data_IF_394222002866
#
_entry.id   IF_394222002866
#
_cell.length_a   1.000
_cell.length_b   1.000
_cell.length_c   1.000
_cell.angle_alpha   90.00
_cell.angle_beta   90.00
_cell.angle_gamma   90.00
#
_symmetry.space_group_name_H-M   'P 1'
#
loop_
_entity.id
_entity.type
_entity.pdbx_description
1 polymer ?
#
# COMPACT_ATOMS: atom_id res chain seq x y z
N UNK A 1 -0.99 4.74 -7.25
CA UNK A 1 -0.27 4.39 -8.88
C UNK A 1 1.30 4.29 -8.22
N UNK A 2 1.36 4.97 -6.91
CA UNK A 2 3.24 4.86 -6.48
C UNK A 2 3.13 3.54 -5.43
N UNK A 3 2.19 3.18 -4.61
CA UNK A 3 2.45 2.18 -3.74
C UNK A 3 2.44 0.62 -4.93
N UNK A 4 1.82 0.49 -5.82
CA UNK A 4 1.89 -0.42 -7.04
C UNK A 4 3.42 -0.23 -7.58
N UNK A 5 3.76 0.97 -7.51
CA UNK A 5 4.78 1.06 -8.11
C UNK A 5 6.18 0.23 -7.50
N UNK A 6 5.89 0.73 -6.07
CA UNK A 6 7.00 0.69 -5.24
C UNK A 6 6.78 -0.68 -4.99
N UNK A 7 5.72 -1.43 -4.76
CA UNK A 7 6.00 -3.25 -4.34
C UNK A 7 6.13 -3.77 -5.88
N UNK A 8 5.65 -3.76 -6.98
CA UNK A 8 6.60 -3.84 -8.09
C UNK A 8 8.02 -4.00 -8.22
N UNK A 9 8.52 -2.80 -8.01
CA UNK A 9 9.78 -1.97 -8.16
C UNK A 9 11.01 -2.99 -7.05
N UNK A 10 9.74 -3.25 -5.81
CA UNK A 10 10.92 -3.85 -4.78
C UNK A 10 11.14 -5.36 -5.26
N UNK A 11 10.02 -6.15 -5.40
CA UNK A 11 9.80 -7.54 -4.89
C UNK A 11 9.45 -7.93 -6.83
N UNK A 12 9.87 -7.41 -8.06
CA UNK A 12 9.52 -8.00 -9.38
C UNK A 12 8.32 -8.45 -9.36
N UNK A 13 7.85 -9.51 -10.45
CA UNK A 13 6.69 -10.09 -10.43
C UNK A 13 5.88 -10.76 -9.15
N UNK A 14 6.52 -10.91 -7.95
CA UNK A 14 6.06 -11.11 -6.76
C UNK A 14 5.00 -9.78 -6.22
N UNK A 15 5.98 -8.89 -6.23
CA UNK A 15 5.15 -7.30 -6.25
C UNK A 15 4.13 -6.89 -6.89
N UNK A 16 3.96 -7.37 -8.24
CA UNK A 16 2.85 -7.12 -8.89
C UNK A 16 1.59 -8.27 -8.38
N UNK A 17 1.78 -9.18 -7.99
CA UNK A 17 0.81 -10.00 -7.54
C UNK A 17 0.43 -9.65 -6.33
N UNK A 18 1.26 -9.38 -5.42
CA UNK A 18 1.04 -8.41 -3.60
C UNK A 18 -0.17 -7.42 -3.95
N UNK A 19 0.31 -6.30 -5.25
CA UNK A 19 -0.29 -5.39 -5.30
C UNK A 19 -1.87 -5.63 -5.76
N UNK A 20 -2.04 -6.46 -6.68
CA UNK A 20 -3.30 -6.97 -6.73
C UNK A 20 -4.05 -7.66 -5.72
N UNK A 21 -3.70 -8.15 -4.84
CA UNK A 21 -4.25 -8.95 -3.85
C UNK A 21 -4.46 -7.46 -3.05
N UNK A 22 -3.57 -6.51 -2.81
CA UNK A 22 -4.02 -5.32 -2.18
C UNK A 22 -5.36 -4.23 -2.17
N UNK A 23 -5.07 -3.94 -4.02
CA UNK A 23 -6.41 -3.76 -4.53
C UNK A 23 -7.29 -4.38 -4.41
N UNK A 24 -7.76 -5.53 -4.59
CA UNK A 24 -9.22 -6.17 -4.71
C UNK A 24 -9.39 -5.88 -3.14
N UNK A 25 -8.45 -6.48 -2.10
CA UNK A 25 -8.89 -5.50 -0.50
C UNK A 25 -9.39 -4.78 -0.31
N UNK A 26 -8.87 -3.58 -0.78
CA UNK A 26 -9.70 -2.46 -0.40
C UNK A 26 -10.45 -1.98 -1.00
N UNK A 27 -10.90 -2.41 -2.81
CA UNK A 27 -12.09 -2.51 -3.05
C UNK A 27 -13.51 -3.25 -2.31
N UNK A 28 -13.38 -3.99 -1.35
CA UNK A 28 -14.05 -5.22 -0.87
C UNK A 28 -14.04 -3.72 0.50
N UNK A 29 -13.02 -3.85 1.51
CA UNK A 29 -12.84 -3.39 3.09
C UNK A 29 -13.44 -1.83 3.06
N UNK A 30 -13.14 -0.97 1.99
CA UNK A 30 -13.70 0.10 1.96
C UNK A 30 -14.79 0.81 1.52
N UNK A 31 -15.63 -0.07 1.81
CA UNK A 31 -17.11 0.25 2.24
C UNK A 31 -17.48 0.90 1.08
N UNK A 32 -17.21 0.65 -0.18
CA UNK A 32 -17.89 1.35 -1.20
C UNK A 32 -19.26 1.14 -1.77
N UNK A 33 -19.88 -0.04 -1.18
CA UNK A 33 -21.37 -0.61 -1.43
C UNK A 33 -21.99 -0.36 -0.07
N UNK A 34 -21.30 -0.83 1.77
CA UNK A 34 -21.91 -0.40 2.58
C UNK A 34 -20.81 0.20 3.59
N UNK A 35 -21.26 0.78 4.52
CA UNK A 35 -20.20 0.94 5.35
C UNK A 35 -19.45 0.08 6.21
N UNK A 36 -18.57 0.26 6.42
CA UNK A 36 -17.19 -0.93 6.76
C UNK A 36 -17.57 -1.46 8.09
N UNK A 37 -18.51 -0.72 9.15
CA UNK A 37 -18.86 -1.20 10.26
C UNK A 37 -19.76 -1.95 10.07
N UNK A 38 -20.53 -2.74 8.73
CA UNK A 38 -21.16 -3.77 8.18
C UNK A 38 -20.83 -4.79 7.78
N UNK A 39 -19.28 -4.84 7.40
CA UNK A 39 -18.81 -5.65 7.26
C UNK A 39 -18.23 -6.38 8.50
N UNK A 40 -17.40 -7.88 8.18
CA UNK A 40 -17.02 -8.65 8.55
C UNK A 40 -15.77 -8.20 9.03
N UNK A 41 -15.52 -8.70 11.20
CA UNK A 41 -14.72 -7.97 11.97
C UNK A 41 -13.01 -7.88 10.84
N UNK A 42 -12.71 -9.26 10.08
CA UNK A 42 -11.45 -8.79 9.11
C UNK A 42 -10.88 -7.98 8.72
N UNK A 43 -12.46 -7.34 7.91
CA UNK A 43 -12.45 -5.90 6.89
C UNK A 43 -12.22 -5.01 7.49
N UNK A 44 -13.01 -5.21 9.07
CA UNK A 44 -13.05 -3.51 9.63
C UNK A 44 -11.77 -3.46 10.50
N UNK A 45 -10.85 -4.62 10.55
CA UNK A 45 -9.51 -4.18 10.95
C UNK A 45 -8.70 -3.77 10.38
N UNK A 46 -9.15 -4.33 8.91
CA UNK A 46 -7.51 -3.75 7.88
C UNK A 46 -8.22 -2.36 6.98
N UNK A 47 -9.38 -1.85 6.96
CA UNK A 47 -10.01 -0.60 6.85
C UNK A 47 -9.02 0.33 6.71
N UNK A 48 -8.73 0.68 8.24
CA UNK A 48 -7.79 1.73 8.74
C UNK A 48 -6.05 1.84 7.84
N UNK A 49 -5.90 1.16 7.80
CA UNK A 49 -4.61 0.71 6.84
C UNK A 49 -4.53 1.25 5.39
N UNK A 50 -5.73 0.66 4.94
CA UNK A 50 -5.71 1.07 3.34
C UNK A 50 -6.09 2.81 2.76
N UNK A 51 -5.43 2.91 1.95
CA UNK A 51 -5.48 4.51 1.33
C UNK A 51 -6.42 4.94 0.61
N UNK A 52 -7.61 3.80 -0.01
CA UNK A 52 -8.81 4.13 -0.56
C UNK A 52 -9.85 4.13 0.19
N UNK A 53 -9.86 3.59 1.59
CA UNK A 53 -10.57 4.34 3.03
C UNK A 53 -10.64 5.43 2.95
N UNK A 54 -9.76 6.28 3.06
CA UNK A 54 -9.66 7.69 3.28
C UNK A 54 -10.06 8.67 1.80
N UNK A 55 -9.97 8.38 0.65
CA UNK A 55 -10.41 8.36 -0.40
C UNK A 55 -11.94 8.40 -0.53
N UNK A 56 -12.13 7.37 -0.25
CA UNK A 56 -13.99 6.95 -0.07
C UNK A 56 -14.76 8.07 0.91
N UNK A 57 -13.84 7.68 1.96
CA UNK A 57 -14.68 9.02 3.35
C UNK A 57 -14.49 10.44 2.89
N UNK A 58 -13.46 10.88 2.15
CA UNK A 58 -13.26 12.32 1.67
C UNK A 58 -14.44 12.74 0.72
N UNK A 59 -14.63 11.44 -0.27
CA UNK A 59 -15.82 11.39 -1.34
C UNK A 59 -17.13 11.66 -1.05
N UNK A 60 -17.31 11.13 0.40
CA UNK A 60 -18.81 11.14 1.24
C UNK A 60 -18.95 12.39 1.97
N UNK A 61 -17.92 12.81 2.14
CA UNK A 61 -17.87 14.02 3.00
C UNK A 61 -18.15 15.35 1.79
N UNK A 62 -18.02 15.49 0.65
CA UNK A 62 -18.22 16.05 -0.81
C UNK A 62 -19.46 15.71 -1.14
N UNK A 63 -19.93 14.62 -0.88
CA UNK A 63 -21.33 14.82 -1.48
C UNK A 63 -22.59 14.88 -0.72
N UNK A 64 -22.20 14.17 0.74
CA UNK A 64 -23.34 14.35 2.10
C UNK A 64 -23.50 15.78 2.72
N UNK A 65 -22.28 16.58 2.39
CA UNK A 65 -22.55 17.63 3.13
C UNK A 65 -21.04 18.12 3.66
N UNK A 66 -20.43 19.22 3.48
CA UNK A 66 -19.06 19.18 3.62
C UNK A 66 -18.51 19.26 4.83
N UNK A 67 -17.96 18.14 6.19
CA UNK A 67 -17.48 18.55 7.51
C UNK A 67 -15.43 18.98 7.14
N UNK A 68 -15.62 20.09 6.37
CA UNK A 68 -13.99 20.50 5.85
C UNK A 68 -13.11 20.09 6.76
N UNK A 69 -13.28 19.91 8.32
CA UNK A 69 -12.21 19.28 9.65
C UNK A 69 -11.81 18.05 8.96
N UNK A 70 -12.67 17.49 8.64
CA UNK A 70 -12.69 15.84 8.20
C UNK A 70 -12.32 15.51 6.76
N UNK A 71 -12.45 16.25 5.58
CA UNK A 71 -12.01 16.33 4.79
C UNK A 71 -10.74 16.62 4.34
N UNK A 72 -9.95 17.66 5.32
CA UNK A 72 -8.66 17.64 5.45
C UNK A 72 -8.13 16.76 6.13
N UNK A 73 -8.55 16.00 7.35
CA UNK A 73 -7.81 15.30 7.78
C UNK A 73 -7.14 13.74 6.61
N UNK A 74 -9.03 13.40 5.87
CA UNK A 74 -8.13 12.62 4.99
C UNK A 74 -7.68 12.81 3.97
N UNK A 75 -7.41 13.77 3.76
CA UNK A 75 -6.65 14.62 2.39
C UNK A 75 -5.20 14.41 2.82
N UNK A 76 -4.74 14.81 4.21
CA UNK A 76 -3.82 14.62 4.78
C UNK A 76 -3.02 13.55 5.11
N UNK A 77 -4.12 12.27 5.17
CA UNK A 77 -3.55 11.07 5.51
C UNK A 77 -3.02 10.43 3.81
N UNK A 78 -4.04 10.84 3.17
CA UNK A 78 -3.72 10.45 2.25
C UNK A 78 -2.01 10.30 1.59
N UNK A 79 -2.02 12.04 1.51
CA UNK A 79 -0.79 12.84 1.27
C UNK A 79 0.28 12.01 1.64
N UNK A 80 0.31 11.02 3.06
CA UNK A 80 1.45 10.10 3.87
C UNK A 80 1.96 9.27 3.10
N UNK A 81 0.52 8.47 2.56
CA UNK A 81 0.84 7.38 2.16
C UNK A 81 1.84 7.12 1.46
N UNK A 82 2.03 7.94 -0.17
CA UNK A 82 2.34 7.42 -1.40
C UNK A 82 4.32 8.10 -0.72
N UNK A 83 4.21 9.21 0.32
CA UNK A 83 5.64 9.39 0.99
C UNK A 83 5.95 8.22 1.54
N UNK A 84 5.66 7.71 2.83
CA UNK A 84 5.96 6.41 2.94
C UNK A 84 6.16 5.33 2.40
N UNK A 85 5.06 4.89 1.46
CA UNK A 85 5.75 3.50 0.08
C UNK A 85 6.43 4.73 -0.46
N UNK A 86 7.05 5.79 -0.64
CA UNK A 86 8.26 5.49 -1.85
C UNK A 86 9.19 5.67 -0.59
N UNK A 87 9.62 5.88 0.57
CA UNK A 87 10.70 5.68 1.81
C UNK A 87 11.25 4.51 1.57
N UNK A 88 9.71 3.28 2.11
CA UNK A 88 10.00 1.94 2.23
C UNK A 88 10.65 1.42 0.88
N UNK A 89 9.98 1.65 -0.43
CA UNK A 89 10.69 1.11 -1.39
C UNK A 89 12.26 1.38 -1.26
N UNK A 90 12.26 2.82 -1.07
CA UNK A 90 13.95 2.79 -1.15
C UNK A 90 15.10 1.70 0.12
N UNK A 91 14.69 1.86 1.27
CA UNK A 91 14.79 1.52 1.92
C UNK A 91 14.91 -0.49 1.74
N UNK A 92 13.80 -1.25 1.01
CA UNK A 92 13.52 -1.95 -0.02
C UNK A 92 14.93 -2.20 -0.87
N UNK A 93 14.68 -1.71 -1.87
CA UNK A 93 16.10 -1.73 -3.00
C UNK A 93 17.06 -1.89 -2.18
N UNK A 94 17.50 -0.97 -1.03
CA UNK A 94 18.95 -1.33 -1.03
C UNK A 94 19.56 -2.36 0.22
N UNK A 95 18.91 -2.65 0.63
CA UNK A 95 18.77 -4.13 1.44
C UNK A 95 18.55 -4.88 -0.09
N UNK A 96 17.84 -5.47 -0.53
CA UNK A 96 17.56 -6.52 -1.86
C UNK A 96 18.97 -6.50 -2.27
N UNK A 97 19.43 -5.19 -2.78
CA UNK A 97 20.75 -4.70 -3.95
C UNK A 97 22.32 -5.59 -2.73
N UNK A 98 22.27 -5.02 -1.54
CA UNK A 98 23.45 -5.93 -0.84
C UNK A 98 23.32 -7.39 -0.58
N UNK A 99 21.90 -8.02 -0.89
CA UNK A 99 21.49 -9.48 -0.52
C UNK A 99 21.91 -9.83 -2.01
N UNK A 100 22.10 -9.23 -2.76
CA UNK A 100 22.19 -9.55 -4.27
C UNK A 100 23.56 -10.08 -4.44
N UNK A 101 24.38 -9.02 -4.00
CA UNK A 101 25.76 -8.88 -4.38
C UNK A 101 26.47 -9.81 -3.18
N UNK A 102 25.80 -9.73 -1.98
CA UNK A 102 26.40 -11.03 -1.44
C UNK A 102 26.43 -12.42 -1.92
N UNK A 103 25.39 -12.28 -2.43
CA UNK A 103 24.74 -14.04 -2.77
C UNK A 103 25.77 -14.28 -3.99
N UNK A 104 26.28 -13.43 -4.62
CA UNK A 104 27.10 -13.32 -5.69
C UNK A 104 28.49 -12.97 -5.58
N UNK A 105 28.35 -12.82 -4.58
CA UNK A 105 29.85 -12.87 -3.87
C UNK A 105 30.35 -14.45 -3.47
N UNK A 106 29.09 -14.88 -2.99
CA UNK A 106 29.26 -16.38 -2.40
C UNK A 106 29.82 -17.57 -3.55
N UNK A 107 28.32 -17.39 -4.11
CA UNK A 107 28.67 -18.05 -5.46
C UNK A 107 29.81 -17.73 -6.23
N UNK A 108 30.34 -17.03 -6.44
CA UNK A 108 32.00 -17.10 -6.49
C UNK A 108 33.00 -17.67 -6.31
N UNK A 109 33.02 -17.06 -4.66
CA UNK A 109 33.77 -18.35 -3.44
C UNK A 109 33.64 -19.99 -3.94
N UNK A 110 32.10 -20.36 -4.18
CA UNK A 110 31.95 -21.48 -3.84
C UNK A 110 32.42 -22.08 -5.39
N UNK A 111 32.64 -21.53 -6.57
CA UNK A 111 33.33 -21.90 -7.45
C UNK A 111 32.18 -23.25 -8.46
N UNK A 112 31.02 -22.57 -8.22
CA UNK A 112 29.78 -22.80 -8.68
C UNK A 112 29.41 -22.21 -9.90
N UNK A 113 30.55 -21.05 -10.27
CA UNK A 113 30.39 -20.09 -11.63
C UNK A 113 32.33 -19.91 -12.03
#
# INVERSE_FOLDING_TARGET
MMVVYSLASAFGNAGKAMAIIIQVLQITATGGVFPPELLPSFFQTINPYLPLTYAVDALREVIAGVLWSNFWRCMGVLAIFPVVSFVLTLIIKEKIDKRAQWTEEKLKESGLF
#
